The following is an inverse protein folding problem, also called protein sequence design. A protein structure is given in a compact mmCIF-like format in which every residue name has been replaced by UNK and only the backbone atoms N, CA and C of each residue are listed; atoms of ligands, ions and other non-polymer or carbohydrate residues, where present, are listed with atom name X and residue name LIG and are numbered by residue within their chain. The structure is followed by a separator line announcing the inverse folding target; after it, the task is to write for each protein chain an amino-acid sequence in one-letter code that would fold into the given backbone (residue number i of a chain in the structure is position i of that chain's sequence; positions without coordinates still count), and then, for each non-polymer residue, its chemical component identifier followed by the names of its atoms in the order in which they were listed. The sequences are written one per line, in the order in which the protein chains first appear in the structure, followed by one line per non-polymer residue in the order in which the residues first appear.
data_IF_294954481719
#
_entry.id   IF_294954481719
#
_cell.length_a   1.000
_cell.length_b   1.000
_cell.length_c   1.000
_cell.angle_alpha   90.00
_cell.angle_beta   90.00
_cell.angle_gamma   90.00
#
_symmetry.space_group_name_H-M   'P 1'
#
loop_
_entity.id
_entity.type
_entity.pdbx_description
1 polymer ?
#
# COMPACT_ATOMS: atom_id res chain seq x y z
N UNK A 1 5.44 14.50 -16.70
CA UNK A 1 5.97 14.37 -16.54
C UNK A 1 6.49 12.97 -17.61
N UNK A 2 7.77 12.37 -17.90
CA UNK A 2 8.18 11.60 -19.11
C UNK A 2 7.96 10.16 -18.51
N UNK A 3 7.26 9.46 -19.33
CA UNK A 3 6.66 8.14 -19.12
C UNK A 3 7.82 7.18 -18.36
N UNK A 4 8.47 7.30 -19.32
CA UNK A 4 10.04 6.49 -19.17
C UNK A 4 10.60 6.32 -17.69
N UNK A 5 10.69 7.83 -16.59
CA UNK A 5 10.75 7.87 -15.66
C UNK A 5 10.02 7.02 -14.65
N UNK A 6 8.87 6.87 -15.13
CA UNK A 6 7.88 6.24 -14.21
C UNK A 6 8.52 4.63 -14.46
N UNK A 7 8.49 4.51 -15.67
CA UNK A 7 8.77 3.04 -15.83
C UNK A 7 10.19 2.32 -15.10
N UNK A 8 10.83 3.03 -15.08
CA UNK A 8 12.14 2.94 -14.31
C UNK A 8 12.40 2.96 -13.14
N UNK A 9 11.49 3.60 -12.38
CA UNK A 9 10.69 3.65 -10.74
C UNK A 9 9.90 1.93 -10.42
N UNK A 10 9.08 1.60 -11.44
CA UNK A 10 8.65 0.58 -11.29
C UNK A 10 9.31 -0.55 -11.49
N UNK A 11 10.64 -0.52 -11.69
CA UNK A 11 11.50 -1.78 -11.80
C UNK A 11 12.31 -1.67 -10.49
N UNK A 12 12.67 0.08 -10.02
CA UNK A 12 13.48 0.14 -9.04
C UNK A 12 12.81 -0.72 -7.64
N UNK A 13 13.93 -1.69 -7.25
CA UNK A 13 14.05 -2.57 -5.83
C UNK A 13 13.96 -2.01 -4.98
N UNK A 14 14.63 -0.61 -4.38
CA UNK A 14 14.50 0.51 -3.46
C UNK A 14 13.02 1.15 -3.21
N UNK A 15 12.67 1.10 -4.78
CA UNK A 15 11.34 1.78 -4.78
C UNK A 15 10.09 1.18 -3.66
N UNK A 16 10.11 -0.30 -4.35
CA UNK A 16 9.63 -1.41 -3.90
C UNK A 16 9.36 -1.75 -2.95
N UNK A 17 11.00 -2.27 -2.04
CA UNK A 17 11.12 -2.35 -0.72
C UNK A 17 10.20 -1.19 0.03
N UNK A 18 10.74 0.20 -0.60
CA UNK A 18 10.49 1.07 0.40
C UNK A 18 8.94 1.38 0.58
N UNK A 19 8.22 0.86 -0.44
CA UNK A 19 6.35 0.57 -0.24
C UNK A 19 6.11 -0.72 0.56
N UNK A 20 6.83 -1.93 -0.05
CA UNK A 20 5.92 -2.81 1.02
C UNK A 20 6.44 -2.91 2.28
N UNK A 21 7.66 -1.90 2.60
CA UNK A 21 7.78 -1.37 4.41
C UNK A 21 6.76 -1.41 5.22
N UNK A 22 6.03 -0.07 4.17
CA UNK A 22 4.57 0.64 5.09
C UNK A 22 3.75 -0.73 5.24
N UNK A 23 3.57 -1.37 4.29
CA UNK A 23 2.39 -2.37 4.38
C UNK A 23 2.91 -4.05 5.00
N UNK A 24 3.98 -4.56 5.02
CA UNK A 24 4.33 -5.24 5.94
C UNK A 24 3.92 -5.61 7.51
N UNK A 25 3.87 -3.70 7.71
CA UNK A 25 2.88 -3.73 9.42
C UNK A 25 1.55 -4.04 9.76
N UNK A 26 1.00 -4.62 8.90
CA UNK A 26 -0.82 -4.84 8.48
C UNK A 26 -0.73 -6.36 8.65
N UNK A 27 0.55 -7.19 8.05
CA UNK A 27 0.61 -8.89 8.44
C UNK A 27 0.73 -9.22 9.27
N UNK A 28 -0.58 -10.02 9.63
CA UNK A 28 -0.32 -11.04 11.21
C UNK A 28 0.35 -12.02 11.60
N UNK A 29 1.45 -12.39 10.29
CA UNK A 29 2.90 -12.99 10.33
C UNK A 29 3.33 -12.31 11.31
N UNK A 30 3.76 -10.94 11.53
CA UNK A 30 4.38 -10.29 12.79
C UNK A 30 3.85 -9.57 14.59
N UNK A 31 2.56 -11.06 14.27
CA UNK A 31 2.10 -10.65 15.35
C UNK A 31 3.12 -11.92 16.70
N UNK A 32 3.15 -13.01 16.09
CA UNK A 32 3.55 -13.66 17.02
C UNK A 32 5.36 -13.35 17.94
N UNK A 33 5.82 -12.72 16.69
CA UNK A 33 7.84 -12.57 17.24
C UNK A 33 7.07 -11.09 18.41
N UNK A 34 6.31 -10.35 17.92
CA UNK A 34 5.99 -9.07 18.72
C UNK A 34 5.34 -9.61 20.34
N UNK A 35 4.85 -10.55 20.09
CA UNK A 35 4.05 -10.61 21.47
C UNK A 35 5.19 -11.37 22.69
N UNK A 36 5.82 -12.30 21.96
CA UNK A 36 6.89 -13.06 22.67
C UNK A 36 8.46 -11.63 22.91
N UNK A 37 7.84 -10.84 21.91
CA UNK A 37 9.18 -9.70 22.53
C UNK A 37 8.37 -8.87 23.45
N UNK A 38 7.54 -8.63 23.62
CA UNK A 38 6.42 -7.95 24.57
C UNK A 38 6.42 -8.69 25.66
N UNK A 39 6.71 -10.44 26.30
CA UNK A 39 6.47 -10.87 27.33
C UNK A 39 7.67 -10.85 27.86
N UNK A 40 8.98 -10.99 26.39
CA UNK A 40 9.87 -10.99 27.21
C UNK A 40 10.90 -9.53 28.00
N UNK A 41 10.43 -8.74 27.01
CA UNK A 41 10.40 -7.08 28.15
C UNK A 41 9.50 -7.13 29.44
N UNK A 42 8.48 -7.60 29.35
CA UNK A 42 7.80 -7.76 30.51
C UNK A 42 8.02 -8.00 31.73
N UNK A 43 8.99 -9.47 31.63
CA UNK A 43 9.67 -10.34 31.96
C UNK A 43 10.72 -9.38 32.73
N UNK A 44 12.07 -8.82 32.22
CA UNK A 44 12.53 -7.75 32.35
C UNK A 44 12.53 -6.87 33.44
N UNK A 45 10.81 -6.28 33.12
CA UNK A 45 10.75 -5.06 33.67
C UNK A 45 10.15 -5.41 35.02
N UNK A 46 9.82 -6.40 35.19
CA UNK A 46 9.17 -7.18 36.49
C UNK A 46 10.56 -7.74 37.40
N UNK A 47 11.61 -8.59 36.15
CA UNK A 47 12.64 -8.34 37.66
C UNK A 47 13.42 -6.77 37.86
N UNK A 48 13.73 -5.90 36.79
CA UNK A 48 13.67 -4.94 37.65
C UNK A 48 12.73 -4.64 38.60
N UNK A 49 11.70 -4.62 38.33
CA UNK A 49 10.76 -4.04 39.95
C UNK A 49 11.28 -4.82 41.04
N UNK A 50 11.95 -6.01 40.89
CA UNK A 50 12.25 -6.95 42.05
C UNK A 50 13.73 -6.51 42.68
N UNK A 51 14.33 -5.94 42.13
CA UNK A 51 15.44 -5.72 42.46
C UNK A 51 16.36 -6.59 42.39
N UNK A 52 16.16 -8.02 40.98
CA UNK A 52 16.53 -9.08 40.60
C UNK A 52 17.49 -8.85 38.80
N UNK A 53 17.68 -7.88 38.73
CA UNK A 53 18.19 -7.74 37.40
C UNK A 53 19.41 -8.49 37.24
N UNK A 54 20.50 -8.30 37.90
CA UNK A 54 21.70 -8.77 38.16
C UNK A 54 21.74 -10.42 38.17
N UNK A 55 20.76 -10.71 39.10
CA UNK A 55 20.35 -11.89 39.38
C UNK A 55 20.34 -12.88 38.05
N UNK A 56 20.78 -14.46 38.16
CA UNK A 56 20.71 -15.56 36.93
C UNK A 56 19.51 -15.80 36.54
N UNK A 57 18.65 -15.19 37.44
CA UNK A 57 17.09 -15.52 36.98
C UNK A 57 16.60 -14.16 35.66
N UNK A 58 17.31 -13.50 35.32
CA UNK A 58 17.04 -12.36 34.41
C UNK A 58 17.30 -12.75 33.20
N UNK A 59 18.56 -13.83 33.17
CA UNK A 59 19.30 -14.47 32.00
C UNK A 59 18.20 -15.29 30.97
N UNK A 60 16.93 -15.79 31.30
CA UNK A 60 16.07 -16.56 30.12
C UNK A 60 15.46 -15.47 29.56
N UNK A 61 14.85 -14.10 30.28
CA UNK A 61 14.41 -12.92 29.53
C UNK A 61 15.44 -12.27 28.49
N UNK A 62 16.49 -12.07 29.04
CA UNK A 62 17.35 -11.27 28.11
C UNK A 62 17.61 -12.41 26.92
N UNK A 63 17.97 -13.60 27.16
CA UNK A 63 18.14 -14.53 26.17
C UNK A 63 17.03 -14.22 24.97
N UNK A 64 15.30 -14.60 25.62
CA UNK A 64 14.45 -14.59 24.78
C UNK A 64 14.19 -13.28 23.92
N UNK A 65 14.69 -12.38 25.07
CA UNK A 65 14.21 -10.76 24.16
C UNK A 65 15.15 -10.68 23.00
N UNK A 66 16.53 -11.30 22.69
CA UNK A 66 17.20 -11.23 21.87
C UNK A 66 17.08 -12.36 20.53
N UNK A 67 16.86 -13.67 21.11
CA UNK A 67 15.92 -13.95 19.77
C UNK A 67 15.22 -13.57 19.35
N UNK A 68 14.02 -13.07 19.83
CA UNK A 68 12.89 -12.47 19.67
C UNK A 68 13.34 -11.07 19.00
N UNK A 69 13.71 -10.61 18.82
CA UNK A 69 14.00 -9.29 18.25
C UNK A 69 15.21 -9.79 16.84
N UNK A 70 15.70 -10.92 17.05
CA UNK A 70 16.40 -11.20 15.70
C UNK A 70 15.28 -12.16 14.66
N UNK A 71 14.40 -12.81 15.27
CA UNK A 71 12.75 -13.10 14.54
C UNK A 71 11.82 -12.38 14.01
N UNK A 72 11.61 -11.51 14.65
CA UNK A 72 11.47 -10.22 14.16
C UNK A 72 11.62 -9.15 13.10
N UNK A 73 13.11 -9.34 13.59
CA UNK A 73 13.77 -8.64 12.32
C UNK A 73 13.92 -9.83 11.04
N UNK A 74 13.69 -10.50 10.96
CA UNK A 74 14.32 -11.95 10.23
C UNK A 74 13.10 -11.68 9.44
N UNK A 75 11.61 -12.10 10.44
CA UNK A 75 10.30 -12.31 9.49
C UNK A 75 9.83 -10.88 9.06
N UNK A 76 10.08 -10.09 9.51
CA UNK A 76 9.83 -8.64 8.98
C UNK A 76 10.52 -8.24 7.32
N UNK A 77 11.78 -8.59 7.48
CA UNK A 77 12.62 -8.62 5.78
C UNK A 77 12.29 -10.02 4.81
N UNK A 78 11.91 -10.90 5.59
CA UNK A 78 11.51 -11.71 4.90
C UNK A 78 10.29 -11.79 4.21
N UNK A 79 9.77 -11.13 4.93
CA UNK A 79 8.06 -10.55 4.36
C UNK A 79 7.91 -9.88 3.06
N UNK A 80 8.82 -8.51 3.33
CA UNK A 80 8.95 -7.64 2.68
C UNK A 80 9.80 -8.04 1.13
N UNK A 81 11.05 -9.27 1.39
CA UNK A 81 11.66 -9.57 0.42
C UNK A 81 10.38 -10.58 -0.47
N UNK A 82 10.03 -11.51 0.15
CA UNK A 82 8.50 -12.70 -0.52
C UNK A 82 7.99 -11.08 -1.20
N UNK A 83 7.78 -10.37 -0.81
CA UNK A 83 6.83 -9.04 -1.22
C UNK A 83 7.24 -8.27 -2.58
N UNK A 84 8.78 -8.57 -2.40
CA UNK A 84 9.41 -7.50 -3.58
C UNK A 84 9.74 -8.55 -4.74
N UNK A 85 9.94 -9.47 -4.41
CA UNK A 85 9.73 -11.45 -5.55
C UNK A 85 9.00 -11.22 -6.16
N UNK A 86 7.43 -11.26 -5.64
CA UNK A 86 6.55 -11.74 -6.22
C UNK A 86 5.42 -10.65 -6.88
N UNK A 87 6.28 -9.35 -7.03
CA UNK A 87 5.64 -8.16 -7.30
C UNK A 87 6.00 -8.12 -8.83
N UNK A 88 5.85 -8.97 -9.88
CA UNK A 88 5.86 -9.10 -11.00
C UNK A 88 4.60 -8.39 -11.76
N UNK A 89 3.27 -7.91 -11.08
CA UNK A 89 2.37 -7.16 -11.48
C UNK A 89 2.60 -5.63 -11.25
N UNK A 90 4.13 -5.29 -10.34
CA UNK A 90 3.60 -4.12 -9.88
C UNK A 90 3.65 -2.90 -11.08
N UNK A 91 2.92 -2.29 -11.28
CA UNK A 91 2.32 -1.34 -12.08
C UNK A 91 1.91 -0.05 -11.18
N UNK A 92 2.83 1.14 -11.84
CA UNK A 92 1.93 2.55 -11.72
C UNK A 92 0.51 3.09 -12.85
N UNK A 93 -0.20 3.47 -12.39
CA UNK A 93 -1.88 4.18 -12.51
C UNK A 93 -1.75 5.43 -12.70
N UNK A 94 -1.87 5.57 -13.84
CA UNK A 94 -2.47 7.51 -13.52
C UNK A 94 -4.19 6.99 -13.06
N UNK A 95 -4.72 7.72 -11.89
CA UNK A 95 -6.06 8.02 -11.56
C UNK A 95 -6.82 9.18 -11.46
N UNK A 96 -7.96 9.16 -12.60
CA UNK A 96 -8.80 10.00 -12.47
C UNK A 96 -10.27 9.84 -11.39
N UNK A 97 -10.71 10.70 -11.17
CA UNK A 97 -11.95 11.13 -10.37
C UNK A 97 -13.03 10.68 -10.99
N UNK A 98 -13.69 9.24 -10.74
CA UNK A 98 -14.96 8.97 -11.51
C UNK A 98 -16.47 9.84 -11.07
N UNK A 99 -16.68 9.51 -9.62
CA UNK A 99 -17.87 10.27 -9.61
C UNK A 99 -17.91 9.91 -7.79
N UNK A 100 -18.79 10.79 -6.78
CA UNK A 100 -19.02 10.80 -5.42
C UNK A 100 -20.36 10.58 -5.07
N UNK A 101 -20.25 9.62 -4.19
CA UNK A 101 -21.76 9.20 -3.94
C UNK A 101 -21.34 8.69 -2.70
N UNK A 102 -22.59 9.69 -1.99
CA UNK A 102 -22.57 9.45 -0.10
C UNK A 102 -20.99 9.02 0.88
N UNK A 103 -20.25 10.49 0.21
CA UNK A 103 -19.05 10.98 0.91
C UNK A 103 -17.96 10.09 0.40
N UNK A 104 -18.26 8.54 -0.39
CA UNK A 104 -16.72 8.34 -0.89
C UNK A 104 -16.71 8.94 -2.00
N UNK A 105 -15.23 8.71 -2.58
CA UNK A 105 -15.05 9.07 -4.15
C UNK A 105 -14.07 7.98 -4.66
N UNK A 106 -15.13 7.41 -5.91
CA UNK A 106 -14.53 6.50 -7.02
C UNK A 106 -13.78 7.16 -7.85
N UNK A 107 -12.94 6.13 -8.22
CA UNK A 107 -11.20 6.45 -8.44
C UNK A 107 -11.17 5.67 -10.35
N UNK A 108 -10.99 6.01 -11.06
CA UNK A 108 -11.22 4.79 -12.56
C UNK A 108 -9.53 4.83 -12.71
N UNK A 109 -8.79 3.97 -13.47
CA UNK A 109 -7.34 3.67 -14.01
C UNK A 109 -7.34 3.02 -14.25
N UNK A 110 -6.19 2.49 -15.54
CA UNK A 110 -6.27 1.27 -16.19
C UNK A 110 -4.80 0.34 -15.88
N UNK A 111 -4.47 -0.83 -15.85
CA UNK A 111 -3.54 -1.58 -16.02
C UNK A 111 -2.67 -1.55 -16.97
N UNK A 112 -3.28 -1.82 -17.96
CA UNK A 112 -3.00 -2.14 -19.87
C UNK A 112 -1.87 -0.88 -20.06
N UNK A 113 -1.56 -0.85 -21.47
CA UNK A 113 -0.65 -0.12 -22.32
C UNK A 113 -1.66 1.53 -21.70
N UNK A 114 -2.28 1.52 -22.07
CA UNK A 114 -2.88 3.41 -21.73
C UNK A 114 -2.99 3.82 -20.17
N UNK A 115 -2.20 2.90 -19.27
CA UNK A 115 -2.33 3.13 -17.66
C UNK A 115 -1.58 5.17 -17.95
N UNK A 116 -1.17 5.26 -18.23
CA UNK A 116 -0.65 7.13 -17.89
C UNK A 116 -1.12 7.80 -19.47
N UNK A 117 -2.28 7.19 -19.88
CA UNK A 117 -3.35 8.11 -21.22
C UNK A 117 -4.34 9.20 -20.55
N UNK A 118 -4.31 10.14 -20.17
CA UNK A 118 -5.49 11.20 -19.67
C UNK A 118 -6.33 10.84 -20.35
N UNK A 119 -6.18 11.05 -21.89
CA UNK A 119 -7.69 11.13 -22.38
C UNK A 119 -8.37 9.92 -22.76
N UNK A 120 -7.93 8.86 -22.92
CA UNK A 120 -7.77 7.63 -22.85
C UNK A 120 -9.15 7.18 -21.40
N UNK A 121 -8.66 7.59 -20.47
CA UNK A 121 -9.37 7.35 -19.12
C UNK A 121 -10.53 8.45 -19.12
N UNK A 122 -10.30 9.59 -19.99
CA UNK A 122 -11.92 10.61 -19.93
C UNK A 122 -12.52 9.64 -20.76
N UNK A 123 -12.19 9.22 -21.91
CA UNK A 123 -13.24 8.52 -22.85
C UNK A 123 -14.07 7.39 -22.21
N UNK A 124 -13.06 6.63 -21.12
CA UNK A 124 -13.42 5.17 -20.46
C UNK A 124 -14.64 5.90 -19.50
N UNK A 125 -14.47 7.36 -18.70
CA UNK A 125 -14.79 8.02 -18.00
C UNK A 125 -16.25 8.42 -18.55
N UNK A 126 -16.15 9.17 -19.88
CA UNK A 126 -17.67 9.16 -20.53
C UNK A 126 -18.33 8.26 -20.43
N UNK A 127 -18.05 7.02 -21.41
CA UNK A 127 -18.87 5.55 -21.53
C UNK A 127 -19.04 5.48 -19.84
N UNK A 128 -18.90 5.22 -19.13
CA UNK A 128 -19.22 4.44 -18.23
C UNK A 128 -20.38 5.50 -17.65
N UNK A 129 -20.20 6.95 -17.63
CA UNK A 129 -21.13 8.10 -17.29
C UNK A 129 -22.56 7.72 -17.74
N UNK A 130 -22.49 7.30 -19.84
CA UNK A 130 -23.09 7.44 -20.26
C UNK A 130 -24.20 6.26 -20.23
N UNK A 131 -23.94 5.05 -20.05
CA UNK A 131 -24.06 3.64 -19.51
C UNK A 131 -24.38 3.59 -18.57
N UNK A 132 -26.13 3.52 -17.76
CA UNK A 132 -26.73 3.42 -16.88
C UNK A 132 -26.83 1.75 -16.55
N UNK A 133 -26.42 0.95 -17.55
CA UNK A 133 -26.27 -0.51 -16.89
C UNK A 133 -25.21 -0.80 -16.29
N UNK A 134 -24.32 -0.15 -17.00
CA UNK A 134 -22.84 -0.65 -16.29
C UNK A 134 -22.65 0.33 -14.95
N UNK A 135 -23.34 1.49 -15.05
CA UNK A 135 -22.88 2.21 -13.84
C UNK A 135 -23.67 2.09 -12.45
N UNK A 136 -24.89 0.93 -12.89
CA UNK A 136 -25.29 0.25 -11.91
C UNK A 136 -24.64 -0.75 -11.11
N UNK A 137 -24.72 -1.42 -11.92
CA UNK A 137 -23.75 -2.29 -11.69
C UNK A 137 -22.24 -1.99 -11.21
N UNK A 138 -21.78 -1.71 -11.72
CA UNK A 138 -20.28 -1.20 -10.68
C UNK A 138 -20.91 -0.51 -9.15
N UNK A 139 -21.59 0.01 -9.39
CA UNK A 139 -22.64 0.44 -7.77
C UNK A 139 -22.58 -0.35 -6.86
N UNK A 140 -23.24 -1.55 -7.35
CA UNK A 140 -23.72 -2.93 -6.51
C UNK A 140 -22.55 -3.30 -6.72
N UNK A 141 -21.78 -3.64 -7.31
CA UNK A 141 -20.29 -4.32 -7.09
C UNK A 141 -19.38 -3.44 -6.17
N UNK A 142 -19.10 -2.48 -6.33
CA UNK A 142 -18.31 -1.32 -5.48
C UNK A 142 -18.88 -1.35 -4.20
N UNK A 143 -20.10 -1.65 -3.89
CA UNK A 143 -20.86 -1.47 -2.49
C UNK A 143 -19.96 -2.74 -1.83
N UNK A 144 -20.10 -3.51 -2.04
CA UNK A 144 -19.85 -5.13 -1.60
C UNK A 144 -18.34 -5.51 -1.99
N UNK A 145 -17.47 -4.84 -2.75
CA UNK A 145 -15.99 -4.89 -2.98
C UNK A 145 -15.42 -3.73 -3.48
N UNK A 146 -14.27 -3.43 -2.95
CA UNK A 146 -13.16 -1.86 -2.85
C UNK A 146 -12.56 -2.27 -4.53
N UNK A 147 -12.58 -2.64 -5.03
CA UNK A 147 -12.18 -3.13 -6.28
C UNK A 147 -13.04 -3.63 -7.30
N UNK A 148 -13.00 -3.57 -8.75
CA UNK A 148 -14.20 -3.96 -9.60
C UNK A 148 -12.70 -3.62 -11.39
N UNK A 149 -12.79 -5.05 -12.21
CA UNK A 149 -12.12 -4.95 -13.40
C UNK A 149 -13.01 -5.12 -14.22
N UNK A 150 -13.17 -3.87 -15.34
CA UNK A 150 -14.44 -4.06 -16.03
C UNK A 150 -13.83 -4.71 -17.19
N UNK A 151 -14.23 -5.57 -18.08
CA UNK A 151 -14.01 -6.78 -18.87
C UNK A 151 -13.80 -5.94 -20.17
N UNK A 152 -13.93 -5.10 -20.69
CA UNK A 152 -13.40 -3.82 -21.50
C UNK A 152 -12.14 -3.10 -20.88
N UNK A 153 -11.51 -3.18 -21.80
CA UNK A 153 -9.53 -2.98 -21.94
C UNK A 153 -8.99 -2.54 -20.47
N UNK A 154 -8.73 -3.65 -19.36
CA UNK A 154 -8.11 -3.56 -18.06
C UNK A 154 -8.66 -2.01 -17.38
N UNK A 155 -9.80 -1.87 -17.74
CA UNK A 155 -10.39 -0.53 -16.97
C UNK A 155 -10.61 -1.28 -15.32
N UNK A 156 -10.54 -0.66 -14.31
CA UNK A 156 -10.41 -0.85 -13.01
C UNK A 156 -10.78 0.40 -12.29
N UNK A 157 -12.14 0.22 -11.53
CA UNK A 157 -12.90 1.20 -10.17
C UNK A 157 -12.18 0.66 -9.19
N UNK A 158 -11.78 1.77 -8.33
CA UNK A 158 -11.39 1.57 -6.90
C UNK A 158 -12.25 2.48 -6.12
N UNK A 159 -12.58 2.26 -5.00
CA UNK A 159 -13.40 3.02 -3.94
C UNK A 159 -12.23 3.79 -2.64
N UNK A 160 -12.71 4.74 -2.39
CA UNK A 160 -11.89 5.40 -0.83
C UNK A 160 -10.55 5.38 -1.06
N UNK A 161 -9.98 5.68 -1.86
CA UNK A 161 -8.38 5.76 -1.36
C UNK A 161 -7.68 6.93 -0.84
N UNK A 162 -7.62 6.65 0.43
CA UNK A 162 -6.77 7.16 1.28
C UNK A 162 -5.17 8.00 1.16
N UNK A 163 -5.56 8.98 0.02
CA UNK A 163 -4.14 9.56 0.21
C UNK A 163 -3.80 10.32 1.14
N UNK A 164 -2.56 9.90 1.35
CA UNK A 164 -1.76 10.61 2.92
C UNK A 164 -1.46 11.74 2.59
N UNK A 165 -2.12 12.77 2.99
CA UNK A 165 -2.25 13.85 3.12
C UNK A 165 -1.00 14.50 4.40
N UNK A 166 -0.18 14.54 3.71
CA UNK A 166 1.09 15.44 5.03
C UNK A 166 0.51 16.54 4.87
N UNK A 167 1.25 16.29 6.26
CA UNK A 167 -0.08 17.51 7.77
C UNK A 167 0.97 19.00 6.64
N UNK A 168 1.59 19.49 5.62
CA UNK A 168 1.98 20.73 5.47
C UNK A 168 1.34 21.01 3.76
N UNK A 169 0.34 21.42 4.06
CA UNK A 169 -0.74 21.57 2.64
C UNK A 169 0.19 22.85 2.16
N UNK A 170 1.19 23.34 2.10
CA UNK A 170 1.83 24.42 1.44
C UNK A 170 0.93 24.30 -0.06
N UNK A 171 0.48 25.20 -0.17
CA UNK A 171 -0.63 25.87 -1.79
C UNK A 171 0.23 24.94 -2.97
N UNK A 172 0.44 23.76 -3.05
CA UNK A 172 0.85 23.63 -4.44
C UNK A 172 -0.61 23.35 -5.43
N UNK A 173 -0.10 24.53 -6.54
CA UNK A 173 -1.20 24.81 -7.45
C UNK A 173 -1.69 22.90 -7.92
N UNK A 174 -3.16 23.07 -7.88
CA UNK A 174 -3.59 21.58 -9.19
C UNK A 174 -2.71 21.21 -10.02
N UNK A 175 -1.57 20.09 -9.67
CA UNK A 175 -1.04 19.34 -9.93
C UNK A 175 -2.26 18.05 -10.39
N UNK A 176 -3.15 17.71 -10.70
CA UNK A 176 -4.01 16.86 -10.78
C UNK A 176 -3.96 15.32 -10.75
N UNK A 177 -2.39 14.88 -11.08
CA UNK A 177 -1.98 13.78 -11.13
C UNK A 177 -1.63 12.98 -10.23
N UNK A 178 -2.75 12.51 -9.40
CA UNK A 178 -2.97 11.38 -8.43
C UNK A 178 -2.41 9.81 -9.17
N UNK A 179 -1.44 9.54 -8.61
CA UNK A 179 -0.99 8.10 -9.21
C UNK A 179 -1.83 6.82 -7.80
N UNK A 180 -1.36 5.77 -8.43
CA UNK A 180 -2.08 4.69 -7.95
C UNK A 180 -0.90 3.49 -7.88
N UNK A 181 -0.71 2.77 -7.02
CA UNK A 181 0.37 1.52 -7.12
C UNK A 181 -0.44 0.33 -7.54
N UNK A 182 -0.59 -0.28 -8.03
CA UNK A 182 -1.53 -2.10 -8.46
C UNK A 182 -0.63 -2.90 -8.16
N UNK A 183 -1.04 -4.15 -7.70
CA UNK A 183 0.08 -5.15 -7.29
C UNK A 183 -0.75 -6.32 -6.77
N UNK A 184 -0.11 -7.15 -7.61
CA UNK A 184 -0.94 -8.61 -6.73
C UNK A 184 -2.04 -8.64 -6.88
N UNK A 185 -2.59 -8.75 -8.09
CA UNK A 185 -4.25 -9.85 -8.03
C UNK A 185 -5.63 -8.96 -7.71
N UNK A 186 -5.13 -7.31 -7.28
CA UNK A 186 -6.23 -6.18 -6.71
C UNK A 186 -5.64 -5.58 -5.70
N UNK A 187 -4.68 -5.75 -5.29
CA UNK A 187 -4.14 -5.04 -4.05
C UNK A 187 -4.00 -3.53 -4.68
N UNK A 188 -4.18 -2.94 -4.13
CA UNK A 188 -4.90 -1.01 -4.49
C UNK A 188 -4.09 -0.39 -3.57
N UNK A 189 -2.77 0.50 -3.53
CA UNK A 189 -2.41 1.89 -3.03
C UNK A 189 -2.26 3.19 -3.71
N UNK A 190 -2.70 4.16 -3.05
CA UNK A 190 -2.47 5.25 -3.53
C UNK A 190 -0.56 6.03 -3.30
N UNK A 191 -0.40 6.27 -4.40
CA UNK A 191 1.22 6.73 -4.38
C UNK A 191 1.45 8.36 -4.72
N UNK A 192 1.46 9.30 -3.66
CA UNK A 192 1.77 10.97 -3.95
C UNK A 192 2.87 10.82 -4.68
N UNK A 193 3.09 11.91 -5.76
CA UNK A 193 3.65 12.58 -6.42
C UNK A 193 5.38 12.68 -5.84
N UNK A 194 4.69 13.44 -4.91
CA UNK A 194 6.24 13.48 -3.77
C UNK A 194 7.03 12.22 -3.80
N UNK A 195 6.32 10.86 -3.50
CA UNK A 195 6.97 9.83 -2.94
C UNK A 195 7.30 8.94 -4.53
N UNK A 196 7.24 9.73 -5.63
CA UNK A 196 7.34 9.01 -6.62
C UNK A 196 8.47 9.98 -6.91
N UNK A 197 8.80 11.32 -6.79
CA UNK A 197 9.99 12.56 -6.92
C UNK A 197 11.31 12.19 -6.30
N UNK A 198 10.80 11.61 -4.90
CA UNK A 198 12.06 11.11 -3.96
C UNK A 198 12.92 10.06 -4.05
N UNK A 199 12.76 9.25 -5.00
CA UNK A 199 13.19 8.39 -6.09
C UNK A 199 13.74 8.44 -7.33
N UNK A 200 13.86 9.48 -8.02
CA UNK A 200 14.29 10.07 -9.36
C UNK A 200 15.21 10.58 -9.07
#
# INVERSE_FOLDING_TARGET
MEIDKIKKIEKNKGFKRSFFSKLVWRKYALVPPALVLFVSLFGVVYMYNTDRLLSYYCLPFIVLLLISTIWFKSTRKYLINQDVGNSQDFVLCLVLPLFKERNKQFYLFNTGANRFNKFFLEKAKSDILEDKEQYDTVLKTLKKNTFVRLDDEDVCITSDLKFNKGFLAFKVKHDDSKFLAYYGESKIKAVSSKEIMSFL
#
